data_IF_699469640056
#
_entry.id   IF_699469640056
#
_cell.length_a   1.000
_cell.length_b   1.000
_cell.length_c   1.000
_cell.angle_alpha   90.00
_cell.angle_beta   90.00
_cell.angle_gamma   90.00
#
_symmetry.space_group_name_H-M   'P 1'
#
loop_
_entity.id
_entity.type
_entity.pdbx_description
1 polymer ?
#
# COMPACT_ATOMS: atom_id res chain seq x y z
N UNK A 1 5.02 20.75 -2.95
CA UNK A 1 4.92 22.27 -3.73
C UNK A 1 4.78 21.75 -5.70
N UNK A 2 5.14 20.54 -5.47
CA UNK A 2 4.59 19.80 -6.72
C UNK A 2 2.77 19.99 -7.02
N UNK A 3 1.85 19.68 -6.04
CA UNK A 3 0.76 20.12 -6.37
C UNK A 3 0.44 21.76 -6.91
N UNK A 4 0.97 22.43 -6.52
CA UNK A 4 1.07 23.90 -6.98
C UNK A 4 1.67 24.17 -8.45
N UNK A 5 2.29 23.54 -9.21
CA UNK A 5 2.89 23.54 -10.23
C UNK A 5 1.73 22.46 -11.00
N UNK A 6 1.08 21.71 -10.00
CA UNK A 6 0.53 20.63 -11.29
C UNK A 6 -0.64 21.84 -11.73
N UNK A 7 -1.53 22.56 -10.38
CA UNK A 7 -2.98 23.03 -10.88
C UNK A 7 -2.45 24.33 -11.82
N UNK A 8 -0.84 24.86 -12.00
CA UNK A 8 -0.69 25.92 -13.11
C UNK A 8 -0.51 25.46 -14.41
N UNK A 9 0.32 23.94 -14.26
CA UNK A 9 0.37 23.77 -16.02
C UNK A 9 -1.29 22.77 -16.48
N UNK A 10 -2.29 22.59 -15.41
CA UNK A 10 -3.02 21.62 -15.64
C UNK A 10 -4.35 22.15 -15.30
N UNK A 11 -4.77 23.47 -14.93
CA UNK A 11 -6.03 24.33 -14.65
C UNK A 11 -7.55 23.49 -14.79
N UNK A 12 -7.52 22.56 -15.94
CA UNK A 12 -8.84 22.29 -16.44
C UNK A 12 -8.97 20.23 -16.11
N UNK A 13 -7.76 19.92 -15.10
CA UNK A 13 -7.82 18.54 -14.50
C UNK A 13 -8.62 18.46 -13.50
N UNK A 14 -9.16 17.43 -13.99
CA UNK A 14 -10.14 17.11 -12.48
C UNK A 14 -9.58 16.52 -11.77
N UNK A 15 -8.12 16.42 -11.19
CA UNK A 15 -7.21 16.37 -9.94
C UNK A 15 -6.99 17.53 -9.71
N UNK A 16 -7.32 18.58 -10.22
CA UNK A 16 -7.54 20.03 -9.67
C UNK A 16 -8.53 20.05 -8.65
N UNK A 17 -9.32 19.90 -8.00
CA UNK A 17 -9.88 19.53 -6.69
C UNK A 17 -9.44 18.85 -5.99
N UNK A 18 -8.40 17.52 -5.88
CA UNK A 18 -7.76 16.34 -5.05
C UNK A 18 -6.73 17.23 -4.71
N UNK A 19 -6.03 17.72 -5.37
CA UNK A 19 -4.56 19.34 -5.52
C UNK A 19 -5.04 20.18 -4.41
N UNK A 20 -6.72 20.69 -4.51
CA UNK A 20 -6.80 21.82 -3.35
C UNK A 20 -7.22 21.21 -2.04
N UNK A 21 -7.61 20.23 -2.35
CA UNK A 21 -7.97 19.32 -1.39
C UNK A 21 -6.47 19.01 -0.01
N UNK A 22 -5.45 18.75 -1.24
CA UNK A 22 -4.78 17.72 -0.50
C UNK A 22 -3.74 19.37 0.04
N UNK A 23 -3.62 20.30 -1.21
CA UNK A 23 -2.88 21.70 -0.63
C UNK A 23 -3.74 22.23 1.08
N UNK A 24 -4.96 22.21 0.93
CA UNK A 24 -5.27 22.75 2.40
C UNK A 24 -5.12 22.06 3.61
N UNK A 25 -4.74 20.82 3.29
CA UNK A 25 -5.00 19.61 4.21
C UNK A 25 -3.22 20.01 4.41
N UNK A 26 -1.83 19.84 3.61
CA UNK A 26 -0.99 20.12 4.17
C UNK A 26 -0.40 21.72 4.38
N UNK A 27 -1.00 22.55 4.12
CA UNK A 27 -1.00 24.07 4.90
C UNK A 27 -1.63 23.68 6.50
N UNK A 28 -2.45 23.11 6.81
CA UNK A 28 -3.18 22.98 7.90
C UNK A 28 -2.54 22.31 8.88
N UNK A 29 -1.47 21.10 8.46
CA UNK A 29 -0.94 20.66 9.00
C UNK A 29 0.64 21.36 9.83
N UNK A 30 0.74 22.34 8.83
CA UNK A 30 1.62 23.50 8.47
C UNK A 30 1.59 24.54 9.39
N UNK A 31 0.07 24.29 10.26
CA UNK A 31 -0.50 25.44 10.90
C UNK A 31 -0.64 27.25 10.41
N UNK A 32 -0.37 26.64 9.28
CA UNK A 32 -0.74 28.00 8.17
C UNK A 32 -1.79 28.32 7.66
N UNK A 33 -2.83 28.58 9.11
CA UNK A 33 -4.61 28.01 8.41
C UNK A 33 -5.17 29.16 7.60
N UNK A 34 -4.45 30.51 7.58
CA UNK A 34 -4.86 31.61 6.13
C UNK A 34 -4.79 30.78 4.78
N UNK A 35 -3.79 29.93 4.59
CA UNK A 35 -3.67 29.44 2.97
C UNK A 35 -4.18 27.98 3.38
N UNK A 36 -4.70 27.43 4.05
CA UNK A 36 -5.33 26.30 4.03
C UNK A 36 -6.61 26.84 3.78
N UNK A 37 -7.04 27.85 4.67
CA UNK A 37 -8.41 28.23 3.87
C UNK A 37 -8.64 28.76 3.15
N UNK A 38 -7.73 29.15 2.62
CA UNK A 38 -7.71 29.64 0.84
C UNK A 38 -7.51 28.60 0.14
N UNK A 39 -7.27 27.13 -0.11
CA UNK A 39 -6.79 26.82 -0.54
C UNK A 39 -8.42 25.19 -0.64
N UNK A 40 -8.82 25.48 0.63
CA UNK A 40 -10.38 24.65 0.44
C UNK A 40 -11.61 25.54 0.15
N UNK A 41 -11.63 26.93 0.02
CA UNK A 41 -12.40 27.71 -0.34
C UNK A 41 -12.44 27.82 -2.30
N UNK A 42 -10.95 27.55 -2.57
CA UNK A 42 -11.28 26.98 -4.49
C UNK A 42 -11.25 25.72 -4.35
N UNK A 43 -11.14 24.62 -3.28
CA UNK A 43 -11.84 23.78 -3.35
C UNK A 43 -13.50 24.18 -3.78
N UNK A 44 -13.89 24.28 -2.86
CA UNK A 44 -15.66 24.42 -2.44
C UNK A 44 -15.99 25.78 -3.71
N UNK A 45 -15.27 26.65 -4.09
CA UNK A 45 -15.85 27.66 -5.32
C UNK A 45 -15.84 26.71 -6.67
N UNK A 46 -14.73 24.98 -6.69
CA UNK A 46 -14.95 24.74 -7.99
C UNK A 46 -15.81 23.67 -8.05
N UNK A 47 -15.77 23.09 -7.11
CA UNK A 47 -16.46 21.61 -6.46
C UNK A 47 -18.09 21.42 -7.26
N UNK A 48 -18.89 22.57 -7.91
CA UNK A 48 -19.74 22.50 -8.97
C UNK A 48 -19.33 22.19 -10.40
N UNK A 49 -18.25 21.50 -10.31
CA UNK A 49 -17.72 21.66 -11.67
C UNK A 49 -17.60 19.87 -11.73
N UNK A 50 -17.41 18.86 -10.45
CA UNK A 50 -16.72 18.15 -9.95
C UNK A 50 -17.77 17.42 -9.09
N UNK A 51 -19.12 16.79 -9.32
CA UNK A 51 -19.88 16.33 -8.61
C UNK A 51 -19.81 16.20 -7.09
N UNK A 52 -21.14 15.46 -6.25
CA UNK A 52 -21.90 16.49 -4.84
C UNK A 52 -21.40 15.81 -3.44
N UNK A 53 -20.21 14.61 -3.57
CA UNK A 53 -20.05 13.71 -2.31
C UNK A 53 -19.03 14.05 -1.09
N UNK A 54 -18.21 15.20 -1.58
CA UNK A 54 -17.00 15.58 -0.96
C UNK A 54 -17.33 16.66 0.06
N UNK A 55 -18.54 17.48 0.20
CA UNK A 55 -18.89 18.94 1.00
C UNK A 55 -18.93 18.56 2.22
N UNK A 56 -19.04 17.38 2.83
CA UNK A 56 -18.90 17.77 4.32
C UNK A 56 -17.68 17.92 5.05
N UNK A 57 -16.83 17.17 4.68
CA UNK A 57 -15.40 17.07 5.00
C UNK A 57 -14.57 18.43 4.89
N UNK A 58 -14.93 19.18 3.49
CA UNK A 58 -13.83 20.35 3.32
C UNK A 58 -14.77 21.49 3.74
N UNK A 59 -16.13 21.24 4.38
CA UNK A 59 -16.53 22.23 5.62
C UNK A 59 -16.19 22.10 6.57
N UNK A 60 -16.18 20.53 7.43
CA UNK A 60 -15.15 20.50 8.35
C UNK A 60 -13.65 20.85 8.25
N UNK A 61 -13.12 20.83 7.59
CA UNK A 61 -11.39 21.22 7.28
C UNK A 61 -11.62 22.74 7.30
N UNK A 62 -12.37 23.81 6.55
CA UNK A 62 -12.56 25.46 6.84
C UNK A 62 -12.69 25.41 8.15
N UNK A 63 -14.12 24.76 8.69
CA UNK A 63 -14.20 24.72 10.19
C UNK A 63 -13.27 24.80 10.85
N UNK A 64 -12.55 23.86 10.91
CA UNK A 64 -11.21 23.33 11.93
C UNK A 64 -10.21 24.89 12.00
N UNK A 65 -9.97 25.05 10.53
CA UNK A 65 -8.65 26.15 10.12
C UNK A 65 -9.21 27.33 10.63
N UNK A 66 -10.57 27.89 10.44
CA UNK A 66 -11.20 29.05 10.84
C UNK A 66 -11.20 29.12 12.17
N UNK A 67 -11.91 28.01 13.32
CA UNK A 67 -11.25 28.11 14.79
C UNK A 67 -10.35 28.17 14.62
N UNK A 68 -9.19 27.82 14.64
CA UNK A 68 -7.81 27.62 14.76
C UNK A 68 -7.06 29.06 14.23
N UNK A 69 -7.42 29.80 13.27
CA UNK A 69 -7.51 31.07 12.95
C UNK A 69 -8.13 32.10 13.92
N UNK A 70 -8.78 31.74 14.80
CA UNK A 70 -9.33 32.98 15.94
C UNK A 70 -10.70 33.69 15.41
N UNK A 71 -11.14 32.80 14.24
CA UNK A 71 -12.56 33.74 13.76
C UNK A 71 -13.93 33.09 14.33
N UNK A 72 -14.00 32.41 15.13
CA UNK A 72 -14.73 31.14 15.70
C UNK A 72 -15.81 31.40 15.71
N UNK A 73 -16.95 32.78 15.57
CA UNK A 73 -18.72 32.84 15.68
C UNK A 73 -18.70 33.14 14.39
N UNK A 74 -18.12 32.76 12.74
CA UNK A 74 -18.11 32.97 11.70
C UNK A 74 -18.29 31.52 11.68
N UNK A 75 -17.65 30.46 11.89
CA UNK A 75 -17.42 29.03 11.40
C UNK A 75 -18.39 29.03 12.13
N UNK A 76 -19.07 28.77 13.20
CA UNK A 76 -20.41 28.09 13.61
C UNK A 76 -21.69 28.61 13.08
N UNK A 77 -21.49 29.78 12.29
CA UNK A 77 -22.58 29.98 11.51
C UNK A 77 -23.21 29.62 10.19
N UNK A 78 -21.95 29.64 9.41
CA UNK A 78 -21.69 28.76 8.37
C UNK A 78 -22.20 27.04 8.41
N UNK A 79 -21.19 26.62 9.54
CA UNK A 79 -21.32 25.36 9.57
C UNK A 79 -22.95 24.75 9.81
N UNK A 80 -23.71 25.24 11.25
CA UNK A 80 -25.03 24.95 11.59
C UNK A 80 -26.19 24.70 10.69
N UNK A 81 -26.46 25.42 9.59
CA UNK A 81 -27.28 25.72 8.61
C UNK A 81 -27.64 24.54 7.56
N UNK A 82 -26.36 23.53 7.36
CA UNK A 82 -26.34 22.66 6.78
C UNK A 82 -25.77 20.62 7.40
N UNK A 83 -26.21 20.43 8.60
CA UNK A 83 -26.50 19.48 8.75
C UNK A 83 -27.33 18.93 10.14
N UNK A 84 -28.07 17.86 9.45
CA UNK A 84 -29.34 17.24 10.55
C UNK A 84 -29.30 15.68 10.49
N UNK A 85 -29.00 15.38 10.51
CA UNK A 85 -28.69 13.37 10.80
C UNK A 85 -27.61 13.06 11.69
N UNK A 86 -27.73 12.88 13.03
CA UNK A 86 -26.26 12.60 13.79
C UNK A 86 -26.76 10.93 14.65
N UNK A 87 -28.09 11.18 15.09
CA UNK A 87 -28.28 9.77 16.08
C UNK A 87 -28.57 8.73 15.42
N UNK A 88 -28.41 7.96 14.40
CA UNK A 88 -28.22 6.51 13.69
C UNK A 88 -27.09 5.86 13.00
N UNK A 89 -25.56 7.14 13.29
CA UNK A 89 -24.52 6.24 13.60
C UNK A 89 -23.80 5.72 14.60
N UNK A 90 -24.94 5.92 15.78
CA UNK A 90 -24.23 5.68 17.27
C UNK A 90 -24.61 4.07 16.99
N UNK A 91 -26.20 3.97 16.98
CA UNK A 91 -26.62 2.52 17.20
C UNK A 91 -25.83 0.89 16.85
N UNK A 92 -24.90 1.34 15.52
CA UNK A 92 -24.56 0.55 15.08
C UNK A 92 -23.24 0.33 15.13
N UNK A 93 -22.25 1.05 16.05
CA UNK A 93 -21.51 1.08 16.61
C UNK A 93 -21.49 -0.21 18.14
N UNK A 94 -22.30 -0.02 18.62
CA UNK A 94 -22.44 -1.07 19.68
C UNK A 94 -22.49 -2.96 19.86
N UNK A 95 -23.36 -2.50 18.62
CA UNK A 95 -23.97 -4.19 18.36
C UNK A 95 -22.38 -5.05 17.40
N UNK A 96 -21.29 -4.38 16.72
CA UNK A 96 -20.03 -4.64 16.15
C UNK A 96 -19.08 -5.54 17.54
N UNK A 97 -19.14 -4.30 18.84
CA UNK A 97 -18.44 -4.70 20.06
C UNK A 97 -18.89 -6.22 20.72
N UNK A 98 -19.84 -6.72 20.43
CA UNK A 98 -20.72 -7.93 21.61
C UNK A 98 -20.03 -9.14 20.58
N UNK A 99 -19.08 -9.49 19.73
CA UNK A 99 -19.13 -10.29 18.23
C UNK A 99 -17.85 -10.35 18.50
N UNK A 100 -16.95 -10.03 19.01
CA UNK A 100 -15.46 -10.26 19.20
C UNK A 100 -15.08 -11.10 20.21
N UNK A 101 -15.63 -10.92 21.57
CA UNK A 101 -15.14 -11.82 22.31
C UNK A 101 -15.23 -13.05 22.52
N UNK A 102 -15.89 -14.00 21.13
CA UNK A 102 -16.08 -15.23 21.24
C UNK A 102 -15.01 -16.37 21.44
N UNK A 103 -13.45 -16.03 20.31
CA UNK A 103 -13.00 -16.94 19.93
C UNK A 103 -11.19 -16.66 20.11
N UNK A 104 -10.96 -16.71 21.11
CA UNK A 104 -9.30 -16.32 21.66
C UNK A 104 -8.65 -17.46 22.15
N UNK A 105 -9.00 -19.33 22.09
CA UNK A 105 -8.36 -19.99 22.47
C UNK A 105 -7.26 -20.77 21.50
N UNK A 106 -7.70 -20.86 20.40
CA UNK A 106 -7.09 -22.00 19.39
C UNK A 106 -5.75 -20.58 18.44
N UNK A 107 -5.18 -19.97 18.98
CA UNK A 107 -4.43 -19.25 18.22
C UNK A 107 -2.65 -19.38 18.80
N UNK A 108 -2.90 -19.59 20.38
CA UNK A 108 -1.86 -20.05 21.38
C UNK A 108 -1.14 -20.81 20.93
N UNK A 109 -1.76 -22.08 20.18
CA UNK A 109 -1.07 -23.53 19.95
C UNK A 109 -0.05 -23.17 18.54
N UNK A 110 -0.41 -22.44 17.52
CA UNK A 110 0.11 -22.33 16.80
C UNK A 110 1.46 -21.39 16.62
N UNK A 111 1.53 -20.40 17.60
CA UNK A 111 2.82 -19.99 17.81
C UNK A 111 4.19 -20.34 18.13
N UNK A 112 4.04 -21.67 19.41
CA UNK A 112 5.49 -22.48 19.71
C UNK A 112 6.08 -23.55 18.56
N UNK A 113 4.71 -23.51 17.34
CA UNK A 113 4.89 -24.30 16.25
C UNK A 113 6.31 -23.34 15.37
N UNK A 114 5.85 -22.39 15.22
CA UNK A 114 7.03 -21.59 14.76
C UNK A 114 8.39 -21.17 15.17
N UNK A 115 8.30 -20.90 16.32
CA UNK A 115 9.69 -20.67 17.25
C UNK A 115 10.64 -21.81 17.06
N UNK A 116 10.09 -23.12 16.79
CA UNK A 116 10.75 -24.37 16.97
C UNK A 116 11.42 -24.51 15.09
N UNK A 117 10.62 -23.79 14.31
CA UNK A 117 11.15 -24.10 12.50
C UNK A 117 12.12 -22.74 12.76
N UNK A 118 11.82 -21.80 12.89
CA UNK A 118 13.21 -20.44 13.10
C UNK A 118 14.31 -21.12 13.65
N UNK A 119 14.88 -22.03 14.75
CA UNK A 119 15.97 -22.44 14.99
C UNK A 119 16.58 -23.72 14.24
N UNK A 120 15.55 -24.18 13.62
CA UNK A 120 15.96 -25.04 12.89
C UNK A 120 16.66 -24.88 11.48
N UNK A 121 16.05 -23.96 10.85
CA UNK A 121 16.15 -22.60 9.94
C UNK A 121 17.72 -22.19 9.92
N UNK A 122 18.05 -21.21 11.40
CA UNK A 122 19.28 -21.34 11.78
C UNK A 122 20.41 -22.15 11.63
N UNK A 123 20.15 -23.36 12.61
CA UNK A 123 21.11 -24.35 12.63
C UNK A 123 21.28 -25.21 11.41
N UNK A 124 20.74 -24.34 9.91
CA UNK A 124 20.94 -24.85 8.62
C UNK A 124 21.58 -23.70 8.03
N UNK A 125 21.83 -22.77 8.16
CA UNK A 125 22.94 -21.76 7.75
C UNK A 125 24.03 -21.60 8.45
N UNK A 126 24.63 -22.13 9.27
CA UNK A 126 25.57 -22.38 10.20
C UNK A 126 26.51 -23.02 9.46
N UNK A 127 25.91 -24.24 8.06
CA UNK A 127 26.85 -25.19 7.71
C UNK A 127 27.75 -25.27 6.90
N UNK A 128 27.36 -24.01 5.99
CA UNK A 128 27.96 -23.55 4.46
C UNK A 128 28.67 -22.04 4.48
N UNK A 129 29.58 -22.24 5.13
CA UNK A 129 29.89 -20.71 5.29
C UNK A 129 31.51 -20.28 4.60
N UNK A 130 32.09 -20.86 4.46
CA UNK A 130 33.50 -21.34 3.78
C UNK A 130 33.65 -21.22 2.58
N UNK A 131 33.34 -21.45 1.91
CA UNK A 131 33.83 -22.08 0.41
C UNK A 131 32.40 -20.88 -0.45
N UNK A 132 31.71 -20.33 -0.25
CA UNK A 132 31.07 -19.49 -0.39
C UNK A 132 30.92 -18.12 -0.36
N UNK A 133 31.89 -17.75 0.56
CA UNK A 133 32.78 -16.38 0.26
C UNK A 133 33.94 -16.17 -0.19
N UNK A 134 34.96 -17.47 -0.61
CA UNK A 134 35.58 -17.17 -1.71
C UNK A 134 36.38 -17.06 -3.06
N UNK A 135 33.99 -17.43 -3.47
CA UNK A 135 33.25 -16.81 -4.68
C UNK A 135 33.11 -15.69 -4.69
N UNK A 136 32.38 -15.31 -4.00
CA UNK A 136 31.98 -13.72 -4.29
C UNK A 136 32.80 -12.69 -4.34
N UNK A 137 34.50 -12.71 -3.36
CA UNK A 137 35.00 -12.19 -3.76
C UNK A 137 35.63 -11.67 -4.69
N UNK A 138 35.23 -12.64 -5.81
CA UNK A 138 36.37 -12.35 -7.14
C UNK A 138 35.74 -11.71 -8.05
N UNK A 139 34.51 -11.31 -7.98
CA UNK A 139 33.28 -10.40 -8.92
C UNK A 139 33.58 -8.83 -8.80
N UNK A 140 34.20 -8.03 -9.42
CA UNK A 140 33.95 -6.77 -9.66
C UNK A 140 32.19 -6.53 -9.85
N UNK A 141 31.78 -6.08 -9.23
CA UNK A 141 30.67 -5.79 -8.96
C UNK A 141 30.07 -4.57 -9.87
N UNK A 142 29.24 -4.14 -11.18
CA UNK A 142 28.58 -3.62 -11.38
C UNK A 142 27.12 -3.26 -10.68
N UNK A 143 26.45 -4.78 -10.33
CA UNK A 143 25.29 -4.54 -9.67
C UNK A 143 25.85 -4.48 -7.82
N UNK A 144 26.50 -3.77 -7.19
CA UNK A 144 26.20 -3.37 -6.25
C UNK A 144 25.53 -2.29 -5.48
N UNK A 145 25.11 -1.25 -5.97
CA UNK A 145 24.72 -0.14 -5.57
C UNK A 145 23.17 -0.02 -5.86
N UNK A 146 22.60 -0.77 -6.85
CA UNK A 146 21.29 -1.27 -7.26
C UNK A 146 21.01 -2.35 -6.39
N UNK A 147 21.35 -3.64 -6.32
CA UNK A 147 21.34 -4.45 -5.18
C UNK A 147 21.27 -3.80 -3.39
N UNK A 148 21.88 -3.07 -3.27
CA UNK A 148 21.92 -2.57 -1.80
C UNK A 148 20.73 -1.53 -1.64
N UNK A 149 20.56 -0.99 -2.74
CA UNK A 149 19.09 0.49 -2.85
C UNK A 149 18.01 -0.66 -2.87
N UNK A 150 17.66 -1.38 -3.73
CA UNK A 150 16.31 -2.53 -3.38
C UNK A 150 16.38 -3.13 -1.97
N UNK A 151 17.30 -3.74 -1.16
CA UNK A 151 17.64 -4.13 -0.55
C UNK A 151 16.96 -2.98 1.03
N UNK A 152 17.92 -1.51 1.15
CA UNK A 152 17.72 -0.73 1.96
C UNK A 152 15.81 -0.63 1.84
N UNK A 153 15.56 -0.31 0.63
CA UNK A 153 13.89 -0.03 0.26
C UNK A 153 13.02 -0.92 0.35
N UNK A 154 13.33 -2.17 0.59
CA UNK A 154 12.32 -3.30 1.11
C UNK A 154 12.38 -3.15 2.52
N UNK A 155 13.84 -2.71 3.94
CA UNK A 155 13.46 -3.00 4.79
C UNK A 155 13.15 -1.26 5.19
N UNK A 156 13.09 -0.14 4.52
CA UNK A 156 12.15 0.95 4.61
C UNK A 156 10.71 0.84 4.75
N UNK A 157 10.17 -0.54 3.48
CA UNK A 157 9.08 -0.81 3.89
C UNK A 157 8.17 -1.44 4.93
N UNK A 158 9.17 -2.40 5.29
CA UNK A 158 9.55 -3.08 6.84
C UNK A 158 9.47 -2.00 8.34
N UNK A 159 10.40 -0.71 7.91
CA UNK A 159 10.19 -0.15 9.13
C UNK A 159 8.21 0.81 8.79
N UNK A 160 8.52 0.84 8.14
CA UNK A 160 6.81 1.99 7.68
C UNK A 160 5.83 0.95 7.90
N UNK A 161 5.85 -0.67 7.96
CA UNK A 161 4.91 -1.17 8.67
C UNK A 161 4.86 -1.35 10.21
N UNK A 162 6.01 -0.87 10.76
CA UNK A 162 6.30 -0.89 12.44
C UNK A 162 5.27 0.27 12.84
N UNK A 163 5.58 1.34 11.85
CA UNK A 163 5.44 2.71 12.38
C UNK A 163 3.65 2.91 12.19
N UNK A 164 3.56 2.35 11.07
CA UNK A 164 1.95 2.34 10.75
C UNK A 164 1.29 1.21 11.75
N UNK A 165 1.76 0.10 12.31
CA UNK A 165 0.99 -0.77 13.67
C UNK A 165 1.17 0.25 14.69
N UNK A 166 1.56 0.79 15.46
CA UNK A 166 2.00 1.62 16.25
C UNK A 166 1.31 3.17 16.24
N UNK A 167 1.11 3.14 14.54
CA UNK A 167 0.33 4.79 14.57
C UNK A 167 -1.06 4.62 15.25
N UNK A 168 -1.94 3.00 15.07
CA UNK A 168 -3.11 2.81 15.80
C UNK A 168 -3.24 3.55 17.11
N UNK A 169 -2.13 3.01 18.14
CA UNK A 169 -2.44 3.77 19.75
C UNK A 169 -1.96 4.91 19.66
N UNK A 170 -0.99 5.53 18.73
CA UNK A 170 -0.99 7.13 19.37
C UNK A 170 -1.77 7.94 18.71
N UNK A 171 -2.31 7.70 17.65
CA UNK A 171 -3.69 8.64 16.86
C UNK A 171 -5.06 8.10 17.81
N UNK A 172 -5.12 6.99 17.27
CA UNK A 172 -6.98 6.79 17.24
C UNK A 172 -7.30 5.77 18.27
N UNK A 173 -6.12 5.23 19.35
CA UNK A 173 -6.48 4.49 20.39
C UNK A 173 -5.88 4.46 21.85
N UNK A 174 -5.34 5.94 21.66
CA UNK A 174 -4.19 6.21 23.05
C UNK A 174 -4.95 5.80 24.52
N UNK A 175 -5.98 5.68 25.12
CA UNK A 175 -6.35 5.09 26.10
C UNK A 175 -6.15 3.21 26.17
N UNK A 176 -6.10 2.45 24.84
CA UNK A 176 -6.09 1.06 24.88
C UNK A 176 -4.35 0.40 25.26
N UNK A 177 -4.26 0.82 26.76
CA UNK A 177 -2.76 1.07 26.94
C UNK A 177 -1.83 -0.74 27.22
N UNK A 178 -3.16 -2.22 27.57
CA UNK A 178 -2.46 -3.32 27.25
C UNK A 178 -2.36 -3.56 25.55
N UNK A 179 -3.21 -3.30 24.53
CA UNK A 179 -3.05 -3.33 23.57
C UNK A 179 -1.77 -2.63 22.57
N UNK A 180 -1.68 -1.15 23.30
CA UNK A 180 -0.51 -0.52 22.80
C UNK A 180 0.49 -1.40 23.40
N UNK A 181 0.59 -1.91 24.76
CA UNK A 181 2.13 -2.81 24.71
C UNK A 181 2.48 -3.76 24.30
N UNK A 182 1.11 -4.41 23.98
CA UNK A 182 1.77 -5.90 23.39
C UNK A 182 2.23 -5.74 21.77
N UNK A 183 1.53 -4.63 20.88
CA UNK A 183 1.77 -3.75 19.72
C UNK A 183 3.70 -3.36 20.01
N UNK A 184 3.83 -2.35 21.11
CA UNK A 184 4.74 -1.90 21.50
C UNK A 184 6.23 -2.89 21.64
N UNK A 185 5.58 -4.11 22.23
CA UNK A 185 6.39 -5.61 22.44
C UNK A 185 6.94 -6.30 20.81
N UNK A 186 6.11 -6.19 20.35
CA UNK A 186 6.06 -6.81 18.56
C UNK A 186 6.79 -5.53 17.77
N UNK A 187 6.29 -4.58 17.79
CA UNK A 187 7.49 -3.24 17.51
C UNK A 187 8.75 -3.34 17.59
N UNK A 188 9.02 -3.54 19.01
CA UNK A 188 10.19 -3.90 18.97
C UNK A 188 10.95 -5.07 18.64
N UNK A 189 10.50 -6.07 18.57
CA UNK A 189 11.36 -7.36 17.89
C UNK A 189 11.22 -7.09 16.36
N UNK A 190 10.66 -6.73 15.87
CA UNK A 190 10.25 -6.20 14.15
C UNK A 190 11.40 -5.30 14.02
N UNK A 191 12.19 -4.23 14.79
CA UNK A 191 12.46 -3.41 15.04
C UNK A 191 14.13 -3.98 14.83
N UNK A 192 14.41 -5.03 15.99
CA UNK A 192 15.63 -5.38 15.78
C UNK A 192 15.72 -6.94 14.57
N UNK A 193 14.80 -7.59 14.16
CA UNK A 193 14.91 -7.65 13.08
C UNK A 193 15.44 -6.49 11.89
N UNK A 194 15.00 -5.99 11.58
CA UNK A 194 15.10 -4.73 10.96
C UNK A 194 16.54 -4.83 10.73
N UNK A 195 17.32 -4.21 12.06
CA UNK A 195 18.57 -4.33 12.76
C UNK A 195 19.33 -4.81 12.02
N UNK A 196 18.88 -6.22 12.31
CA UNK A 196 19.97 -7.26 12.17
C UNK A 196 19.89 -7.48 10.39
N UNK A 197 19.36 -7.30 9.85
CA UNK A 197 19.41 -7.33 8.49
C UNK A 197 20.06 -5.83 7.75
N UNK A 198 19.73 -4.91 8.33
CA UNK A 198 20.73 -3.75 7.48
C UNK A 198 22.26 -3.88 8.08
N UNK A 199 22.37 -4.53 9.40
CA UNK A 199 23.89 -4.49 9.62
C UNK A 199 24.36 -5.90 8.70
N UNK A 200 23.57 -6.90 8.10
CA UNK A 200 23.97 -7.24 7.14
C UNK A 200 24.60 -7.27 5.65
N UNK A 201 23.61 -6.32 5.58
CA UNK A 201 24.37 -5.83 3.93
C UNK A 201 25.67 -5.15 3.85
N UNK A 202 25.92 -4.91 2.42
CA UNK A 202 27.17 -4.73 2.10
C UNK A 202 27.27 -3.43 1.36
N UNK A 203 27.44 -2.31 2.52
CA UNK A 203 27.11 -0.63 2.58
C UNK A 203 28.32 -0.23 1.60
N UNK A 204 27.47 0.56 0.48
CA UNK A 204 28.26 1.26 0.16
C UNK A 204 28.75 2.95 0.40
N UNK A 205 27.83 3.37 1.42
CA UNK A 205 27.59 4.49 2.14
C UNK A 205 27.50 4.17 3.82
N UNK A 206 28.48 3.82 4.48
CA UNK A 206 28.37 4.20 6.14
C UNK A 206 27.37 4.93 6.34
N UNK A 207 28.02 6.41 5.94
CA UNK A 207 27.09 7.22 6.62
C UNK A 207 25.68 7.37 7.21
N UNK A 208 25.15 6.33 5.53
CA UNK A 208 23.61 5.82 5.57
C UNK A 208 23.23 5.01 6.83
N UNK A 209 24.11 3.68 6.67
CA UNK A 209 23.65 2.94 7.22
C UNK A 209 24.02 3.07 8.68
N UNK A 210 24.79 4.10 9.48
CA UNK A 210 24.83 4.71 10.77
C UNK A 210 23.59 5.19 11.38
N UNK A 211 23.26 6.51 10.46
CA UNK A 211 21.80 7.33 10.56
C UNK A 211 21.05 6.45 10.51
N UNK A 212 20.48 5.23 9.84
CA UNK A 212 19.73 3.81 9.68
C UNK A 212 19.41 3.53 11.40
N UNK A 213 20.87 2.74 11.21
CA UNK A 213 20.58 2.00 12.25
C UNK A 213 20.13 2.78 14.33
N UNK A 214 20.84 4.08 13.93
CA UNK A 214 20.47 5.37 14.85
C UNK A 214 18.73 5.47 15.06
N UNK A 215 18.51 5.86 13.89
CA UNK A 215 16.66 5.97 13.95
C UNK A 215 16.23 4.60 14.05
N UNK A 216 16.66 3.57 14.71
CA UNK A 216 15.93 2.34 14.84
C UNK A 216 16.15 2.13 16.03
N UNK A 217 17.53 2.84 16.89
CA UNK A 217 17.61 2.68 18.12
C UNK A 217 16.71 3.43 18.81
N UNK A 218 16.62 4.77 18.23
CA UNK A 218 15.96 5.58 18.70
C UNK A 218 14.50 5.37 19.00
N UNK A 219 13.58 4.94 17.86
CA UNK A 219 12.11 4.01 18.06
C UNK A 219 12.43 3.16 18.85
N UNK A 220 13.09 1.93 19.08
CA UNK A 220 13.08 1.00 19.70
C UNK A 220 13.02 1.73 21.52
N UNK A 221 13.48 3.10 21.35
CA UNK A 221 13.81 3.57 22.85
C UNK A 221 12.01 3.72 23.29
N UNK A 222 11.75 4.83 22.19
CA UNK A 222 10.23 5.25 22.08
C UNK A 222 9.54 4.44 22.40
N UNK A 223 9.35 3.15 22.27
CA UNK A 223 8.10 1.94 22.05
C UNK A 223 8.38 1.34 23.66
N UNK A 224 9.60 1.34 24.13
CA UNK A 224 9.95 0.47 25.11
C UNK A 224 9.06 1.31 26.40
N UNK A 225 8.35 0.59 26.88
CA UNK A 225 7.26 1.23 28.10
C UNK A 225 6.15 2.30 27.76
N UNK A 226 6.51 2.34 26.36
CA UNK A 226 5.15 3.40 26.24
C UNK A 226 3.97 3.39 26.33
N UNK A 227 3.59 2.56 26.24
CA UNK A 227 2.40 2.54 27.10
C UNK A 227 2.26 3.87 28.90
N UNK A 228 3.22 3.66 29.26
CA UNK A 228 3.70 4.51 30.37
C UNK A 228 3.78 5.54 30.39
N UNK A 229 4.17 6.16 29.36
CA UNK A 229 4.42 7.49 29.35
C UNK A 229 3.56 8.78 29.00
N UNK A 230 4.47 10.06 29.16
CA UNK A 230 3.14 10.85 28.36
C UNK A 230 3.51 11.52 27.14
N UNK A 231 2.39 11.96 26.54
CA UNK A 231 2.37 12.32 25.22
C UNK A 231 3.24 13.48 24.42
N UNK A 232 3.07 14.50 25.47
CA UNK A 232 3.95 15.64 24.92
C UNK A 232 5.65 14.85 25.12
N UNK A 233 5.99 14.13 26.04
CA UNK A 233 7.23 13.93 26.43
C UNK A 233 7.94 12.93 25.28
N UNK A 234 6.56 12.09 24.55
CA UNK A 234 6.31 10.97 23.58
C UNK A 234 6.72 11.86 22.35
N UNK A 235 5.79 12.81 21.90
CA UNK A 235 6.73 13.54 20.91
C UNK A 235 7.83 14.39 20.96
N UNK A 236 8.37 14.80 21.54
CA UNK A 236 9.29 15.34 21.57
C UNK A 236 10.44 14.67 21.13
N UNK A 237 10.54 12.87 21.32
CA UNK A 237 11.42 11.92 21.05
C UNK A 237 11.52 11.75 19.60
N UNK A 238 9.98 11.97 19.05
CA UNK A 238 9.62 11.57 17.85
C UNK A 238 10.03 13.09 17.07
N UNK A 239 10.39 14.33 17.44
CA UNK A 239 10.79 15.37 16.46
C UNK A 239 12.45 14.82 16.47
N UNK A 240 13.50 14.40 17.69
CA UNK A 240 14.76 13.94 16.91
C UNK A 240 14.83 12.21 16.12
N UNK A 241 14.28 11.83 16.45
CA UNK A 241 13.37 10.78 14.98
C UNK A 241 13.52 11.21 13.79
N UNK A 242 12.51 12.03 13.70
CA UNK A 242 12.21 12.47 12.30
C UNK A 242 13.14 13.47 11.51
N UNK A 243 14.17 14.06 12.46
CA UNK A 243 15.45 14.42 12.12
C UNK A 243 16.52 13.58 11.71
N UNK A 244 16.68 12.15 12.38
CA UNK A 244 17.43 11.24 11.62
C UNK A 244 16.90 11.04 10.59
N UNK A 245 15.42 10.58 10.17
CA UNK A 245 15.09 9.95 9.30
C UNK A 245 15.28 10.89 7.86
N UNK A 246 15.04 12.16 8.42
CA UNK A 246 15.30 13.48 7.17
C UNK A 246 16.46 13.50 6.71
N UNK A 247 17.67 13.04 7.88
CA UNK A 247 19.11 13.33 7.10
C UNK A 247 19.30 11.90 6.36
N UNK A 248 18.26 10.89 7.24
CA UNK A 248 18.78 9.69 5.74
C UNK A 248 18.23 9.52 4.60
N UNK A 249 16.53 10.01 4.32
CA UNK A 249 16.24 10.09 3.32
C UNK A 249 16.91 11.10 2.40
N UNK A 250 17.71 12.08 2.83
CA UNK A 250 18.22 13.21 2.08
C UNK A 250 19.52 12.48 1.13
N UNK A 251 20.21 11.96 1.95
CA UNK A 251 21.39 10.63 1.46
C UNK A 251 20.72 9.92 0.60
N UNK A 252 19.97 9.22 0.99
CA UNK A 252 19.21 7.47 0.19
C UNK A 252 18.89 8.12 -1.13
N UNK A 253 18.04 9.77 -1.19
CA UNK A 253 17.55 9.98 -2.46
C UNK A 253 18.11 10.29 -3.42
N UNK A 254 19.94 11.11 -3.33
CA UNK A 254 20.62 11.41 -3.68
C UNK A 254 21.58 9.98 -4.17
N UNK A 255 21.58 9.04 -3.73
CA UNK A 255 21.84 7.28 -4.28
C UNK A 255 21.03 6.95 -5.47
N UNK A 256 19.65 7.02 -5.04
CA UNK A 256 18.47 6.97 -6.12
C UNK A 256 18.79 7.77 -7.20
N UNK A 257 18.88 9.17 -7.14
CA UNK A 257 19.41 9.98 -8.30
C UNK A 257 20.67 9.55 -9.21
N UNK A 258 21.54 9.47 -8.63
CA UNK A 258 22.47 8.95 -8.80
C UNK A 258 22.24 7.91 -10.13
N UNK A 259 22.12 6.44 -9.56
CA UNK A 259 21.17 5.43 -10.12
C UNK A 259 20.14 5.39 -11.38
N UNK A 260 19.39 6.79 -10.71
CA UNK A 260 18.25 6.59 -11.90
C UNK A 260 18.55 7.70 -13.64
N UNK A 261 19.75 8.09 -13.14
CA UNK A 261 20.32 9.23 -14.29
C UNK A 261 21.09 8.48 -15.67
N UNK A 262 21.30 6.81 -15.50
CA UNK A 262 21.62 6.12 -16.35
C UNK A 262 19.67 5.84 -17.37
N UNK A 263 19.26 6.09 -17.18
CA UNK A 263 17.82 4.94 -17.79
C UNK A 263 16.66 5.94 -17.90
N UNK A 264 16.60 6.52 -19.30
CA UNK A 264 15.25 6.89 -19.48
C UNK A 264 14.69 5.95 -20.21
N UNK A 265 13.28 5.89 -19.31
CA UNK A 265 12.80 4.24 -20.14
C UNK A 265 11.26 5.19 -20.94
N UNK A 266 11.82 4.18 -22.35
CA UNK A 266 10.70 4.85 -23.19
C UNK A 266 8.93 4.59 -22.69
N UNK A 267 8.09 5.37 -22.90
CA UNK A 267 6.75 4.92 -22.38
C UNK A 267 6.05 3.90 -23.01
N UNK A 268 6.37 2.61 -23.42
CA UNK A 268 6.16 1.39 -24.17
C UNK A 268 5.91 0.06 -23.73
N UNK A 269 4.35 0.18 -23.77
CA UNK A 269 3.73 -1.39 -23.43
C UNK A 269 3.49 -2.03 -22.00
N UNK A 270 2.73 -2.21 -21.44
CA UNK A 270 2.41 -3.28 -20.49
C UNK A 270 2.78 -4.83 -20.93
N UNK A 271 3.75 -5.50 -20.81
CA UNK A 271 3.85 -6.95 -21.81
C UNK A 271 2.59 -7.41 -21.65
N UNK A 272 1.83 -7.23 -23.28
CA UNK A 272 0.73 -8.57 -23.60
C UNK A 272 1.23 -9.66 -23.78
N UNK A 273 0.89 -10.66 -23.62
CA UNK A 273 0.65 -12.05 -23.48
C UNK A 273 1.23 -12.51 -24.91
N UNK A 274 2.42 -12.96 -24.84
CA UNK A 274 2.24 -12.87 -26.48
C UNK A 274 1.51 -14.63 -27.18
N UNK A 275 0.90 -15.07 -27.66
CA UNK A 275 -0.03 -15.45 -27.81
C UNK A 275 0.30 -16.33 -28.97
N UNK A 276 0.00 -17.59 -28.74
CA UNK A 276 0.39 -18.60 -29.94
C UNK A 276 -0.09 -17.98 -31.46
N UNK A 277 -1.42 -17.88 -31.75
CA UNK A 277 -2.13 -17.31 -32.59
C UNK A 277 -3.11 -15.88 -32.82
N UNK A 278 -2.36 -14.82 -33.60
CA UNK A 278 -3.08 -13.52 -33.39
C UNK A 278 -4.72 -13.60 -33.73
N UNK A 279 -5.68 -15.56 -33.69
CA UNK A 279 -6.68 -15.76 -33.99
C UNK A 279 -6.94 -14.98 -31.81
N UNK A 280 -6.20 -15.51 -31.17
CA UNK A 280 -6.24 -15.44 -29.93
C UNK A 280 -5.98 -14.53 -28.79
N UNK A 281 -5.03 -13.54 -29.30
CA UNK A 281 -5.20 -12.06 -28.88
C UNK A 281 -5.93 -11.26 -29.64
N UNK A 282 -6.60 -11.78 -30.92
CA UNK A 282 -8.01 -10.72 -30.93
C UNK A 282 -8.72 -10.70 -30.21
N UNK A 283 -9.09 -12.45 -29.59
CA UNK A 283 -10.33 -12.70 -28.53
C UNK A 283 -9.58 -12.64 -27.56
N UNK A 284 -8.84 -12.06 -26.91
CA UNK A 284 -8.08 -11.51 -25.35
C UNK A 284 -8.11 -9.90 -25.77
N UNK A 285 -8.32 -9.20 -26.84
CA UNK A 285 -8.49 -7.83 -26.70
C UNK A 285 -9.92 -7.56 -26.68
N UNK A 286 -10.44 -8.61 -28.14
CA UNK A 286 -11.95 -8.50 -27.66
C UNK A 286 -12.64 -8.38 -26.21
N UNK A 287 -12.02 -9.47 -25.26
CA UNK A 287 -12.77 -9.72 -23.47
C UNK A 287 -12.01 -7.75 -23.16
N UNK A 288 -10.74 -7.91 -23.20
CA UNK A 288 -10.85 -6.14 -22.38
C UNK A 288 -11.10 -5.32 -22.89
N UNK A 289 -12.08 -5.14 -24.28
CA UNK A 289 -12.84 -4.33 -24.74
C UNK A 289 -14.18 -4.60 -24.38
N UNK A 290 -14.70 -6.12 -23.85
CA UNK A 290 -15.72 -6.48 -22.98
C UNK A 290 -15.96 -5.62 -21.32
N UNK A 291 -14.72 -5.90 -21.35
CA UNK A 291 -14.28 -4.83 -19.60
C UNK A 291 -14.31 -3.49 -19.32
N UNK A 292 -13.87 -3.16 -20.38
CA UNK A 292 -13.92 -1.32 -20.88
C UNK A 292 -15.49 -1.44 -20.68
N UNK A 293 -16.12 -2.23 -21.28
CA UNK A 293 -17.63 -1.92 -21.18
C UNK A 293 -18.67 -1.93 -20.65
N UNK A 294 -18.07 -2.78 -18.88
CA UNK A 294 -18.89 -3.32 -18.10
C UNK A 294 -19.36 -4.67 -18.43
N UNK A 295 -19.14 -5.21 -19.38
CA UNK A 295 -19.66 -6.62 -20.36
C UNK A 295 -18.82 -7.66 -19.49
N UNK A 296 -18.85 -7.65 -18.10
CA UNK A 296 -17.91 -8.31 -17.47
C UNK A 296 -18.49 -9.91 -17.99
N UNK A 297 -19.38 -10.36 -17.79
CA UNK A 297 -20.14 -11.79 -18.03
C UNK A 297 -19.22 -12.10 -19.41
N UNK A 298 -19.68 -11.32 -20.60
CA UNK A 298 -18.98 -11.94 -21.77
C UNK A 298 -17.52 -11.88 -21.87
N UNK A 299 -16.42 -10.65 -20.83
CA UNK A 299 -15.33 -10.98 -21.27
C UNK A 299 -14.73 -12.13 -20.67
N UNK A 300 -15.25 -12.67 -19.21
CA UNK A 300 -15.21 -13.72 -18.68
C UNK A 300 -15.48 -15.33 -19.45
N UNK A 301 -16.94 -14.99 -20.82
CA UNK A 301 -16.80 -16.25 -21.20
C UNK A 301 -15.72 -16.48 -22.17
N UNK A 302 -15.16 -15.32 -23.00
CA UNK A 302 -13.90 -15.44 -23.93
C UNK A 302 -12.58 -16.04 -23.07
N UNK A 303 -12.40 -15.55 -21.94
CA UNK A 303 -10.82 -15.58 -20.91
C UNK A 303 -11.34 -16.89 -20.52
N UNK A 304 -12.19 -17.40 -20.14
CA UNK A 304 -12.18 -18.72 -19.40
C UNK A 304 -12.05 -20.11 -20.58
N UNK A 305 -12.38 -19.56 -22.00
CA UNK A 305 -12.01 -20.45 -23.17
C UNK A 305 -10.56 -20.35 -23.74
N UNK A 306 -10.07 -19.01 -23.24
CA UNK A 306 -8.47 -18.87 -23.40
C UNK A 306 -8.07 -19.63 -22.74
N UNK A 307 -8.15 -19.45 -21.36
CA UNK A 307 -7.35 -20.28 -20.12
C UNK A 307 -7.58 -21.42 -20.25
N UNK A 308 -8.60 -22.28 -20.97
CA UNK A 308 -8.54 -23.83 -20.92
C UNK A 308 -7.62 -24.74 -21.99
N UNK A 309 -7.13 -23.19 -23.11
CA UNK A 309 -6.18 -23.47 -24.01
C UNK A 309 -4.66 -23.18 -23.24
N UNK A 310 -4.64 -22.03 -22.69
CA UNK A 310 -3.18 -21.90 -22.14
C UNK A 310 -3.05 -22.04 -20.72
N UNK A 311 -3.38 -23.43 -20.63
CA UNK A 311 -3.07 -23.52 -18.80
C UNK A 311 -2.04 -24.41 -18.62
N UNK A 312 -1.35 -24.11 -17.81
CA UNK A 312 0.16 -24.36 -18.27
C UNK A 312 1.26 -23.64 -18.50
N UNK A 313 0.70 -22.12 -18.88
CA UNK A 313 1.83 -21.36 -19.67
C UNK A 313 1.85 -20.19 -19.11
N UNK A 314 2.39 -20.39 -17.93
CA UNK A 314 2.74 -19.58 -16.77
C UNK A 314 2.26 -18.13 -16.92
N UNK A 315 3.15 -17.35 -17.76
CA UNK A 315 2.61 -15.53 -18.02
C UNK A 315 1.37 -15.30 -18.82
N UNK A 316 1.25 -16.74 -19.78
CA UNK A 316 -0.35 -16.23 -20.77
C UNK A 316 -1.46 -16.34 -19.61
N UNK A 317 -1.02 -17.94 -18.94
CA UNK A 317 -1.89 -18.15 -18.15
C UNK A 317 -2.24 -17.19 -16.70
N UNK A 318 -1.44 -16.65 -16.49
CA UNK A 318 -1.76 -15.37 -15.31
C UNK A 318 -2.08 -14.12 -15.86
N UNK A 319 -1.88 -13.78 -17.21
CA UNK A 319 -2.43 -12.64 -17.62
C UNK A 319 -4.01 -12.94 -17.28
N UNK A 320 -4.30 -14.30 -18.32
CA UNK A 320 -5.93 -14.59 -18.66
C UNK A 320 -6.78 -14.50 -17.03
N UNK A 321 -5.94 -15.01 -16.13
CA UNK A 321 -6.44 -15.18 -14.48
C UNK A 321 -6.54 -13.95 -13.76
N UNK A 322 -5.74 -13.24 -14.02
CA UNK A 322 -5.51 -11.74 -13.33
C UNK A 322 -7.10 -11.03 -13.55
N UNK A 323 -7.64 -10.96 -15.22
CA UNK A 323 -8.49 -10.39 -15.44
C UNK A 323 -9.97 -11.47 -15.02
N UNK A 324 -9.67 -12.53 -15.54
CA UNK A 324 -10.54 -13.14 -14.98
C UNK A 324 -11.07 -13.03 -13.28
N UNK A 325 -10.81 -12.68 -12.82
CA UNK A 325 -10.44 -12.47 -11.19
C UNK A 325 -11.49 -10.83 -11.20
N UNK A 326 -10.79 -10.10 -12.17
CA UNK A 326 -11.41 -8.83 -12.28
C UNK A 326 -12.94 -8.89 -12.53
N UNK A 327 -13.29 -9.67 -13.76
CA UNK A 327 -14.01 -9.71 -14.03
C UNK A 327 -15.36 -10.57 -12.84
N UNK A 328 -15.17 -11.52 -12.53
CA UNK A 328 -15.67 -12.10 -10.70
C UNK A 328 -15.96 -11.13 -10.32
N UNK A 329 -15.13 -10.16 -9.52
CA UNK A 329 -15.35 -9.33 -8.85
C UNK A 329 -15.83 -8.79 -9.24
N UNK A 330 -16.09 -7.69 -10.56
CA UNK A 330 -16.67 -6.93 -10.44
C UNK A 330 -18.53 -7.29 -11.81
N UNK A 331 -18.52 -7.93 -11.79
CA UNK A 331 -19.66 -8.40 -12.82
C UNK A 331 -20.24 -8.99 -11.42
N UNK A 332 -20.22 -9.50 -10.08
CA UNK A 332 -21.14 -9.46 -8.94
C UNK A 332 -22.15 -8.10 -8.72
N UNK A 333 -21.63 -6.80 -8.92
CA UNK A 333 -21.90 -5.69 -8.71
C UNK A 333 -22.93 -5.37 -9.89
N UNK A 334 -23.16 -6.14 -11.14
CA UNK A 334 -23.63 -5.70 -12.73
C UNK A 334 -24.52 -6.11 -12.46
N UNK A 335 -25.24 -7.27 -12.85
CA UNK A 335 -26.77 -7.75 -13.19
C UNK A 335 -27.00 -9.02 -12.36
N UNK A 336 -28.21 -9.64 -12.45
CA UNK A 336 -28.68 -10.92 -12.30
C UNK A 336 -28.87 -12.33 -13.18
N UNK A 337 -27.09 -12.30 -13.55
CA UNK A 337 -26.74 -13.31 -14.60
C UNK A 337 -26.18 -14.27 -13.89
N UNK A 338 -25.68 -15.38 -14.75
CA UNK A 338 -25.01 -16.46 -14.25
C UNK A 338 -23.75 -16.09 -13.13
N UNK A 339 -23.10 -15.18 -13.57
CA UNK A 339 -21.53 -14.78 -12.51
C UNK A 339 -21.98 -14.93 -11.10
N UNK A 340 -23.25 -14.20 -10.85
CA UNK A 340 -24.37 -13.97 -9.57
C UNK A 340 -23.99 -15.31 -9.12
N UNK A 341 -24.47 -16.99 -9.43
CA UNK A 341 -24.64 -18.48 -8.79
C UNK A 341 -23.14 -18.31 -7.92
N UNK A 342 -22.26 -17.63 -8.21
CA UNK A 342 -21.33 -17.30 -7.48
C UNK A 342 -21.19 -17.02 -5.82
N UNK A 343 -20.90 -18.01 -4.95
CA UNK A 343 -21.06 -17.91 -3.80
C UNK A 343 -19.85 -17.39 -3.33
N UNK A 344 -19.71 -15.69 -2.67
CA UNK A 344 -18.72 -14.94 -2.39
C UNK A 344 -17.35 -15.13 -3.69
N UNK A 345 -17.70 -13.77 -4.59
CA UNK A 345 -16.98 -13.72 -5.75
C UNK A 345 -15.92 -12.82 -5.41
N UNK A 346 -15.89 -12.13 -4.60
CA UNK A 346 -14.47 -11.73 -3.75
C UNK A 346 -13.81 -12.20 -3.37
N UNK A 347 -14.15 -13.24 -2.37
CA UNK A 347 -13.27 -14.50 -2.07
C UNK A 347 -12.72 -15.19 -3.47
N UNK A 348 -13.24 -15.74 -4.47
CA UNK A 348 -12.83 -16.22 -5.86
C UNK A 348 -11.87 -15.65 -6.38
N UNK A 349 -11.90 -14.28 -6.40
CA UNK A 349 -11.20 -13.34 -7.05
C UNK A 349 -10.18 -13.58 -6.00
N UNK A 350 -9.70 -13.10 -4.76
CA UNK A 350 -9.09 -13.59 -3.87
C UNK A 350 -8.36 -14.70 -3.96
N UNK A 351 -8.89 -15.76 -4.35
CA UNK A 351 -8.17 -17.24 -4.63
C UNK A 351 -7.48 -17.02 -5.52
N UNK A 352 -7.98 -16.70 -6.92
CA UNK A 352 -7.16 -16.39 -8.24
C UNK A 352 -5.78 -15.73 -7.95
N UNK A 353 -6.25 -14.75 -7.59
CA UNK A 353 -5.27 -13.49 -7.29
C UNK A 353 -3.93 -14.66 -6.46
N UNK A 354 -4.08 -15.03 -5.35
CA UNK A 354 -3.45 -15.80 -4.13
C UNK A 354 -2.52 -16.56 -5.27
N UNK A 355 -3.31 -17.78 -5.95
CA UNK A 355 -2.54 -18.81 -7.03
C UNK A 355 -1.51 -18.46 -7.93
N UNK A 356 -1.74 -17.14 -8.43
CA UNK A 356 -0.68 -16.78 -9.04
C UNK A 356 -0.02 -16.03 -8.55
N UNK A 357 0.43 -15.14 -7.24
CA UNK A 357 1.11 -15.10 -6.44
C UNK A 357 2.27 -15.84 -5.82
N UNK A 358 1.68 -17.16 -5.72
CA UNK A 358 2.73 -18.18 -4.70
C UNK A 358 2.50 -19.39 -5.48
N UNK A 359 2.39 -19.33 -7.17
CA UNK A 359 2.95 -20.44 -8.27
C UNK A 359 4.55 -20.18 -8.56
N UNK A 360 5.66 -19.33 -7.38
CA UNK A 360 6.75 -19.72 -7.41
C UNK A 360 7.27 -18.99 -8.74
N UNK A 361 7.05 -18.67 -10.13
CA UNK A 361 7.45 -18.63 -11.52
C UNK A 361 7.26 -16.86 -11.47
N UNK A 362 8.08 -16.30 -12.37
CA UNK A 362 7.86 -15.33 -12.80
C UNK A 362 6.53 -15.18 -13.75
N UNK A 363 5.58 -14.11 -13.74
CA UNK A 363 4.87 -13.72 -14.52
C UNK A 363 4.74 -11.66 -14.95
N UNK A 364 4.57 -11.73 -16.13
CA UNK A 364 4.35 -10.27 -16.31
C UNK A 364 3.07 -9.21 -15.47
N UNK A 365 2.41 -10.17 -14.33
CA UNK A 365 0.98 -9.42 -14.16
C UNK A 365 1.62 -10.09 -12.54
N UNK A 366 3.14 -9.89 -11.86
CA UNK A 366 3.17 -10.23 -10.72
C UNK A 366 2.87 -9.27 -9.62
N UNK A 367 3.22 -7.53 -10.31
CA UNK A 367 2.84 -6.07 -9.31
C UNK A 367 1.00 -5.90 -8.91
N UNK A 368 0.46 -6.41 -10.28
CA UNK A 368 -1.03 -6.23 -10.29
C UNK A 368 -2.22 -6.71 -10.10
N UNK A 369 -1.44 -8.27 -9.37
CA UNK A 369 -1.93 -9.36 -8.99
C UNK A 369 -1.40 -9.27 -7.46
N UNK A 370 -0.40 -8.86 -7.12
CA UNK A 370 -0.41 -8.78 -5.44
C UNK A 370 -0.81 -7.62 -5.12
N UNK A 371 -1.59 -6.22 -6.19
CA UNK A 371 -1.97 -5.00 -6.13
C UNK A 371 -3.34 -5.46 -5.21
N UNK A 372 -3.84 -6.41 -6.19
CA UNK A 372 -5.34 -6.79 -6.43
C UNK A 372 -5.69 -7.45 -4.94
N UNK A 373 -4.87 -8.54 -4.70
CA UNK A 373 -4.95 -9.35 -3.74
C UNK A 373 -4.66 -9.08 -2.76
N UNK A 374 -3.98 -8.11 -2.13
CA UNK A 374 -3.45 -7.12 -0.70
C UNK A 374 -4.99 -6.26 -0.74
N UNK A 375 -5.19 -5.44 -1.99
CA UNK A 375 -6.59 -5.23 -1.59
C UNK A 375 -7.64 -5.91 -1.04
N UNK A 376 -8.18 -7.08 -1.70
CA UNK A 376 -9.45 -7.59 -1.55
C UNK A 376 -9.00 -8.66 -0.59
N UNK A 377 -8.08 -9.10 0.27
CA UNK A 377 -7.53 -9.80 0.98
C UNK A 377 -7.64 -8.65 2.25
N UNK A 378 -7.46 -7.49 2.55
CA UNK A 378 -7.27 -6.29 3.48
C UNK A 378 -8.88 -6.05 3.64
N UNK A 379 -9.53 -5.56 2.61
CA UNK A 379 -11.24 -5.32 3.01
C UNK A 379 -11.61 -7.10 3.30
N UNK A 380 -11.78 -8.25 2.97
CA UNK A 380 -12.47 -9.12 3.31
C UNK A 380 -11.71 -9.80 4.56
N UNK A 381 -10.42 -9.84 5.13
CA UNK A 381 -10.49 -10.93 6.11
C UNK A 381 -10.19 -9.50 7.34
N UNK A 382 -9.75 -8.55 7.27
CA UNK A 382 -9.04 -7.25 8.12
C UNK A 382 -10.04 -5.87 8.38
N UNK A 383 -10.51 -5.81 7.11
CA UNK A 383 -11.60 -4.63 7.55
C UNK A 383 -10.97 -3.53 6.88
N UNK A 384 -11.96 -2.27 6.34
CA UNK A 384 -10.93 -0.89 5.55
C UNK A 384 -11.20 0.09 6.71
N UNK A 385 -11.35 -0.06 8.25
CA UNK A 385 -11.71 1.10 9.14
C UNK A 385 -10.19 1.48 9.62
N UNK A 386 -10.26 2.71 9.70
CA UNK A 386 -8.14 3.21 10.71
C UNK A 386 -8.36 2.24 12.24
N UNK A 387 -9.56 1.26 12.62
CA UNK A 387 -9.12 0.74 13.84
C UNK A 387 -9.03 -0.76 13.20
N UNK A 388 -9.09 -0.93 11.96
CA UNK A 388 -8.71 -2.67 11.68
C UNK A 388 -7.46 -2.98 11.51
N UNK A 389 -7.13 -4.29 11.67
CA UNK A 389 -5.88 -4.90 11.59
C UNK A 389 -5.26 -4.30 10.37
N UNK A 390 -4.23 -4.32 10.72
CA UNK A 390 -3.44 -3.72 8.81
C UNK A 390 -1.99 -5.09 8.74
N UNK A 391 -2.18 -6.22 8.28
CA UNK A 391 -0.73 -6.65 8.50
C UNK A 391 -0.05 -6.69 7.53
N UNK A 392 0.59 -5.45 7.54
CA UNK A 392 1.24 -4.82 6.23
C UNK A 392 2.80 -5.63 5.85
N UNK A 393 3.27 -5.84 7.70
CA UNK A 393 4.53 -6.89 7.75
C UNK A 393 4.10 -8.28 6.95
N UNK A 394 2.99 -8.97 6.91
CA UNK A 394 3.00 -10.21 5.79
C UNK A 394 3.15 -9.81 5.04
N UNK A 395 2.20 -8.69 4.12
CA UNK A 395 2.10 -8.22 2.88
C UNK A 395 3.25 -8.42 2.25
N UNK A 396 4.56 -7.52 2.64
CA UNK A 396 5.62 -6.87 2.61
C UNK A 396 6.41 -8.57 2.36
N UNK A 397 6.48 -9.72 3.75
CA UNK A 397 7.22 -10.74 3.21
C UNK A 397 6.65 -11.39 1.92
N UNK A 398 5.12 -11.68 1.12
CA UNK A 398 4.94 -12.02 -0.19
C UNK A 398 5.63 -11.17 -1.04
N UNK A 399 5.34 -9.61 -0.81
CA UNK A 399 6.24 -8.72 -1.90
C UNK A 399 7.52 -8.89 -1.99
N UNK A 400 8.42 -8.99 -0.66
CA UNK A 400 10.25 -9.89 -1.08
C UNK A 400 10.08 -11.15 -1.69
N UNK A 401 9.42 -11.60 -1.70
CA UNK A 401 9.18 -12.86 -2.47
C UNK A 401 9.16 -12.64 -3.63
N UNK A 402 8.26 -11.74 -3.85
CA UNK A 402 7.82 -11.60 -5.50
C UNK A 402 9.16 -10.74 -6.02
N UNK A 403 9.60 -9.84 -5.22
CA UNK A 403 10.67 -9.17 -6.12
C UNK A 403 11.87 -10.30 -6.31
N UNK A 404 12.12 -11.04 -5.33
CA UNK A 404 12.75 -12.35 -5.45
C UNK A 404 12.97 -13.12 -7.30
N UNK A 405 11.64 -13.53 -6.74
CA UNK A 405 11.07 -14.04 -7.79
C UNK A 405 11.70 -13.47 -9.43
N UNK A 406 10.73 -11.80 -9.39
CA UNK A 406 11.49 -11.05 -10.50
C UNK A 406 12.85 -10.92 -11.00
N UNK A 407 13.82 -10.47 -9.94
CA UNK A 407 15.12 -10.54 -9.65
C UNK A 407 15.69 -11.87 -10.61
N UNK A 408 15.41 -12.90 -10.48
CA UNK A 408 16.46 -14.11 -10.64
C UNK A 408 15.54 -14.35 -11.96
N UNK A 409 14.12 -13.95 -12.66
CA UNK A 409 13.88 -13.91 -14.21
C UNK A 409 14.75 -12.32 -14.64
N UNK A 410 14.50 -11.42 -14.25
CA UNK A 410 15.14 -10.15 -14.97
C UNK A 410 16.97 -10.68 -15.35
N UNK A 411 17.43 -11.23 -14.20
CA UNK A 411 19.08 -12.11 -14.30
C UNK A 411 18.84 -12.39 -15.74
N UNK A 412 18.24 -13.54 -15.97
CA UNK A 412 18.40 -14.20 -17.31
C UNK A 412 17.68 -13.96 -18.61
N UNK A 413 16.63 -12.56 -18.08
CA UNK A 413 16.08 -12.15 -19.26
C UNK A 413 16.72 -10.36 -19.05
N UNK A 414 17.96 -9.91 -19.14
CA UNK A 414 18.48 -8.96 -19.34
C UNK A 414 18.15 -7.99 -20.37
N UNK A 415 16.84 -7.82 -21.43
CA UNK A 415 15.99 -6.97 -22.35
C UNK A 415 14.65 -7.09 -21.50
N UNK A 416 14.38 -7.49 -20.71
CA UNK A 416 13.01 -6.98 -20.22
C UNK A 416 12.94 -6.28 -19.35
N UNK A 417 12.36 -4.77 -19.56
CA UNK A 417 12.79 -3.89 -19.25
C UNK A 417 11.69 -3.97 -18.06
N UNK A 418 10.61 -4.73 -18.18
CA UNK A 418 9.37 -4.69 -17.17
C UNK A 418 9.33 -5.78 -16.24
N UNK A 419 9.85 -6.49 -16.58
CA UNK A 419 10.46 -7.21 -15.07
C UNK A 419 11.36 -6.34 -14.03
N UNK A 420 12.11 -5.75 -14.40
CA UNK A 420 12.76 -4.83 -14.09
C UNK A 420 11.69 -3.93 -12.83
N UNK A 421 11.14 -3.07 -14.14
CA UNK A 421 10.00 -2.20 -13.73
C UNK A 421 9.31 -3.16 -12.65
N UNK A 422 8.18 -4.12 -12.81
CA UNK A 422 7.97 -4.92 -11.57
C UNK A 422 8.55 -4.49 -10.27
N UNK A 423 9.94 -4.89 -10.27
CA UNK A 423 10.59 -4.58 -9.43
C UNK A 423 10.48 -3.41 -8.40
N UNK A 424 10.56 -2.18 -8.88
CA UNK A 424 10.27 -0.76 -8.46
C UNK A 424 8.95 -0.81 -8.52
N UNK A 425 7.97 -0.89 -9.04
CA UNK A 425 6.23 -0.88 -8.51
C UNK A 425 6.74 -1.37 -7.01
N UNK A 426 6.50 -3.20 -6.85
CA UNK A 426 6.68 -3.55 -5.75
C UNK A 426 7.33 -3.05 -4.79
N UNK A 427 9.00 -2.66 -5.00
CA UNK A 427 9.73 -1.36 -3.56
C UNK A 427 8.73 -0.46 -3.23
N UNK A 428 8.61 0.44 -4.35
CA UNK A 428 8.20 1.84 -4.19
C UNK A 428 6.32 2.31 -3.86
N UNK A 429 5.73 0.57 -3.95
CA UNK A 429 4.54 0.53 -4.22
C UNK A 429 4.21 1.05 -2.56
N UNK A 430 3.42 1.87 -2.04
CA UNK A 430 3.35 2.25 -0.40
C UNK A 430 2.32 1.39 0.21
N UNK A 431 2.62 0.94 1.27
CA UNK A 431 2.06 -0.09 2.62
C UNK A 431 0.74 0.58 2.90
N UNK A 432 -0.45 0.24 3.28
CA UNK A 432 -1.52 0.33 3.60
C UNK A 432 -1.41 1.09 4.93
N UNK A 433 -1.58 2.52 4.57
CA UNK A 433 -1.92 3.79 5.85
C UNK A 433 -3.07 3.65 6.51
N UNK A 434 -2.92 4.55 7.60
CA UNK A 434 -4.25 4.49 8.82
C UNK A 434 -4.11 6.40 8.32
N UNK A 435 -5.19 6.82 8.58
CA UNK A 435 -5.38 8.40 8.84
C UNK A 435 -6.30 8.88 7.63
N UNK A 436 -7.03 8.33 7.11
CA UNK A 436 -7.93 8.67 6.07
C UNK A 436 -9.21 9.00 6.49
N UNK A 437 -9.92 9.86 6.54
CA UNK A 437 -11.20 10.58 6.89
C UNK A 437 -12.17 9.01 7.11
N UNK A 438 -12.01 8.13 5.83
CA UNK A 438 -13.30 7.39 6.06
C UNK A 438 -12.73 5.61 6.17
N UNK A 439 -11.20 5.71 6.42
CA UNK A 439 -10.52 4.70 6.94
C UNK A 439 -9.40 4.60 6.40
N UNK A 440 -8.38 3.35 6.40
CA UNK A 440 -7.04 2.96 5.90
C UNK A 440 -7.05 3.78 4.24
N UNK A 441 -6.27 3.49 3.89
CA UNK A 441 -5.93 3.69 2.36
C UNK A 441 -6.09 2.68 1.27
N UNK A 442 -6.60 1.38 2.24
CA UNK A 442 -6.92 0.49 0.80
C UNK A 442 -8.54 0.71 0.45
N UNK A 443 -9.19 1.99 1.14
CA UNK A 443 -10.15 2.68 0.15
C UNK A 443 -10.25 2.97 -0.88
N UNK A 444 -9.08 3.72 -1.03
CA UNK A 444 -8.42 4.04 -2.35
C UNK A 444 -8.38 3.40 -3.30
N UNK A 445 -7.73 2.31 -2.89
CA UNK A 445 -7.24 1.30 -4.22
C UNK A 445 -8.57 0.46 -4.68
N UNK A 446 -9.22 -0.15 -3.09
CA UNK A 446 -10.63 -0.24 -3.45
C UNK A 446 -11.41 0.21 -4.48
N UNK A 447 -11.70 1.41 -4.21
CA UNK A 447 -12.24 1.93 -5.30
C UNK A 447 -11.71 2.49 -6.73
N UNK A 448 -10.68 2.52 -6.72
CA UNK A 448 -10.08 2.47 -8.19
C UNK A 448 -10.39 1.16 -8.91
N UNK A 449 -9.97 0.11 -8.22
CA UNK A 449 -9.72 -0.98 -8.72
C UNK A 449 -11.54 -1.68 -8.82
N UNK A 450 -12.58 -1.50 -8.13
CA UNK A 450 -13.39 -2.05 -8.59
C UNK A 450 -14.83 -1.28 -7.79
N UNK A 451 -14.48 0.25 -7.89
CA UNK A 451 -15.82 1.07 -8.02
C UNK A 451 -16.09 1.51 -9.15
N UNK A 452 -17.20 1.66 -9.88
CA UNK A 452 -17.70 2.86 -10.73
C UNK A 452 -17.74 4.22 -10.59
N UNK A 453 -16.97 4.36 -9.67
CA UNK A 453 -16.88 6.07 -8.91
C UNK A 453 -15.67 7.01 -10.52
N UNK A 454 -15.71 6.76 -11.46
CA UNK A 454 -14.74 7.66 -12.34
C UNK A 454 -15.26 7.54 -13.24
N UNK A 455 -16.51 6.91 -13.90
CA UNK A 455 -16.99 6.74 -15.14
C UNK A 455 -18.15 7.37 -15.81
N UNK A 456 -18.69 8.15 -14.96
CA UNK A 456 -20.23 9.24 -15.25
C UNK A 456 -20.07 10.59 -15.05
N UNK A 457 -19.32 11.28 -15.66
CA UNK A 457 -18.70 12.62 -15.27
C UNK A 457 -18.91 13.02 -16.61
N UNK A 458 -19.53 12.62 -17.58
CA UNK A 458 -19.44 13.81 -19.03
C UNK A 458 -21.10 13.28 -19.48
N UNK A 459 -21.68 14.28 -18.53
CA UNK A 459 -23.32 14.59 -19.79
C UNK A 459 -24.06 15.71 -18.54
#
# INVERSE_FOLDING_TARGET
MEWIRFISHYPDSEYVLAAYAELGYNFREKKEYKKAIEYYAKYIANRDRFSELSDYLMIGGVGISIEKDGRRERAIAECYEQIKDYENALLFWEQYRELQQEHSDEALEAEVKIEMLQDLFQKAKSKNSTQQREIESAIVRPDGLKTYLDNVSYYNLQLDAVLIDMYLYFGWAPEEKEAMKKASDEAILRLEYIRQQVKELDTPEPDMEGIYLEALDKLQMIYNGVELRDLEETDKEFEEFSELVSQYFEIYNKLIQEQSKEEEWEEGALPHPQFESKKDEENYNRALGFMEQDEFEKAYDVLQKLRSKYSGVSAIESSILLNISDCIVKGSYGSDGEISDLRNPEEKGKDILEGIINANDYSPVLFDAFLRWRTLTQSLEYGMSNFSKIPNWEYNKKRKKLIEITKIYAKEHPGDTWAERQIELLLFFPNIERGGPFGNSNLTFWAGLYSKINEKVEE
#
